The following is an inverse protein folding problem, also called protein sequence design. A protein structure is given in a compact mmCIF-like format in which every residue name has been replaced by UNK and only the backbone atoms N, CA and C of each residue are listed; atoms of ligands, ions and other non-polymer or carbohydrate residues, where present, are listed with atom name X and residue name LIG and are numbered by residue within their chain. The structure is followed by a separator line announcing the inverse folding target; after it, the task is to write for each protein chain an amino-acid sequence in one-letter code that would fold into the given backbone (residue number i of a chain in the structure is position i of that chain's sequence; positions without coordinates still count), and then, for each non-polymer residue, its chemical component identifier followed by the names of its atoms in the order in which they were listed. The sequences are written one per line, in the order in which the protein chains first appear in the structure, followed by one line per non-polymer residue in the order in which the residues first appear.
data_IF_030890414521
#
_entry.id   IF_030890414521
#
_cell.length_a   1.000
_cell.length_b   1.000
_cell.length_c   1.000
_cell.angle_alpha   90.00
_cell.angle_beta   90.00
_cell.angle_gamma   90.00
#
_symmetry.space_group_name_H-M   'P 1'
#
loop_
_entity.id
_entity.type
_entity.pdbx_description
1 polymer ?
#
# COMPACT_ATOMS: atom_id res chain seq x y z
N UNK A 1 -7.46 -26.21 6.92
CA UNK A 1 -7.46 -26.03 6.11
C UNK A 1 -7.71 -25.30 5.55
N UNK A 2 -7.53 -24.91 5.56
CA UNK A 2 -7.42 -24.70 4.29
C UNK A 2 -7.07 -23.40 4.41
N UNK A 3 -6.75 -23.41 4.48
CA UNK A 3 -6.31 -22.09 4.08
C UNK A 3 -6.57 -21.75 2.82
N UNK A 4 -7.22 -21.65 2.27
CA UNK A 4 -7.80 -21.48 1.30
C UNK A 4 -7.05 -20.99 0.14
N UNK A 5 -5.97 -20.68 -0.71
CA UNK A 5 -5.22 -20.27 -1.49
C UNK A 5 -4.31 -19.16 -1.15
N UNK A 6 -4.25 -18.77 0.68
CA UNK A 6 -3.22 -17.81 0.82
C UNK A 6 -2.06 -18.54 1.73
N UNK A 7 -0.99 -17.94 1.72
CA UNK A 7 0.13 -18.96 2.38
C UNK A 7 0.34 -17.69 3.64
N UNK A 8 1.29 -18.10 4.38
CA UNK A 8 1.79 -16.88 5.40
C UNK A 8 2.50 -16.20 4.62
N UNK A 9 2.84 -16.42 3.36
CA UNK A 9 3.79 -15.03 2.62
C UNK A 9 2.75 -14.25 1.91
N UNK A 10 1.75 -14.79 2.06
CA UNK A 10 0.62 -14.00 1.67
C UNK A 10 -0.29 -12.97 2.52
N UNK A 11 0.14 -13.86 3.72
CA UNK A 11 -0.54 -12.82 5.26
C UNK A 11 0.10 -11.97 4.86
N UNK A 12 1.66 -12.51 4.68
CA UNK A 12 2.36 -10.67 5.57
C UNK A 12 2.56 -10.08 4.55
N UNK A 13 2.33 -10.43 3.23
CA UNK A 13 2.00 -9.25 2.43
C UNK A 13 0.88 -8.59 2.50
N UNK A 14 0.28 -9.10 2.37
CA UNK A 14 -1.03 -7.79 2.35
C UNK A 14 -1.54 -7.13 3.82
N UNK A 15 -0.56 -7.36 5.11
CA UNK A 15 -0.38 -6.78 6.11
C UNK A 15 0.60 -5.79 5.31
N UNK A 16 1.43 -6.02 5.21
CA UNK A 16 2.29 -5.04 5.02
C UNK A 16 1.97 -4.20 3.88
N UNK A 17 1.16 -4.33 2.93
CA UNK A 17 0.37 -3.49 1.94
C UNK A 17 -0.50 -2.62 2.63
N UNK A 18 -1.54 -3.24 3.62
CA UNK A 18 -2.28 -2.37 4.79
C UNK A 18 -1.57 -1.53 5.12
N UNK A 19 -0.13 -1.66 5.96
CA UNK A 19 -0.07 -0.56 6.40
C UNK A 19 0.26 0.37 5.76
N UNK A 20 0.99 0.03 4.48
CA UNK A 20 1.73 0.83 3.44
C UNK A 20 0.17 1.93 2.86
N UNK A 21 -0.70 1.49 3.01
CA UNK A 21 -1.94 2.31 2.25
C UNK A 21 -2.50 3.36 3.70
N UNK A 22 -1.86 2.87 4.46
CA UNK A 22 -1.98 4.23 5.52
C UNK A 22 -0.98 4.95 5.43
N UNK A 23 0.25 4.86 5.41
CA UNK A 23 1.22 5.34 5.37
C UNK A 23 0.77 6.53 4.21
N UNK A 24 0.38 6.09 2.86
CA UNK A 24 -0.02 7.01 2.25
C UNK A 24 -0.75 7.89 1.99
N UNK A 25 -1.61 7.43 2.94
CA UNK A 25 -2.93 8.07 3.31
C UNK A 25 -2.27 9.63 4.07
N UNK A 26 -1.37 9.21 5.14
CA UNK A 26 -1.64 9.53 6.15
C UNK A 26 -0.01 10.78 6.67
N UNK A 27 0.91 10.08 5.57
CA UNK A 27 1.96 11.12 5.92
C UNK A 27 2.57 11.60 4.35
N UNK A 28 3.29 12.11 4.40
CA UNK A 28 4.00 12.57 2.78
C UNK A 28 5.25 11.81 2.63
N UNK A 29 5.64 10.85 3.41
CA UNK A 29 6.65 10.17 3.14
C UNK A 29 6.75 9.13 2.02
N UNK A 30 8.29 9.25 1.13
CA UNK A 30 8.32 9.13 -0.56
C UNK A 30 7.81 7.94 -0.29
N UNK A 31 7.42 6.96 -1.77
CA UNK A 31 7.38 5.82 -1.81
C UNK A 31 8.56 4.96 -1.54
N UNK A 32 9.52 5.09 -1.86
CA UNK A 32 10.43 4.48 -1.28
C UNK A 32 10.90 4.46 -0.03
N UNK A 33 10.81 5.40 0.94
CA UNK A 33 10.10 5.54 2.45
C UNK A 33 9.49 4.53 2.87
N UNK A 34 7.88 4.59 2.08
CA UNK A 34 7.32 3.61 2.90
C UNK A 34 6.98 2.32 2.55
N UNK A 35 7.59 2.00 1.53
CA UNK A 35 8.28 0.64 0.87
C UNK A 35 9.19 -0.03 1.78
N UNK A 36 10.38 0.61 2.68
CA UNK A 36 10.82 0.21 3.41
C UNK A 36 10.37 0.13 4.61
N UNK A 37 9.45 1.21 5.45
CA UNK A 37 9.04 1.29 6.59
C UNK A 37 8.02 -0.15 6.54
N UNK A 38 7.54 -0.68 5.47
CA UNK A 38 6.77 -1.66 5.27
C UNK A 38 7.52 -2.82 5.58
N UNK A 39 8.44 -2.93 5.20
CA UNK A 39 9.58 -4.08 5.58
C UNK A 39 10.00 -4.58 4.24
N UNK A 40 9.41 -4.05 2.78
CA UNK A 40 10.07 -4.52 1.53
C UNK A 40 11.27 -3.88 1.49
N UNK A 41 11.87 -4.74 0.68
CA UNK A 41 13.52 -4.37 0.27
C UNK A 41 13.93 -3.63 -0.33
N UNK A 42 12.41 -3.58 -1.56
CA UNK A 42 12.77 -2.89 -2.80
C UNK A 42 11.67 -1.98 -2.85
N UNK A 43 11.68 -0.86 -3.65
CA UNK A 43 10.80 -0.02 -3.63
C UNK A 43 9.77 -0.84 -5.05
N UNK A 44 10.57 -1.19 -6.19
CA UNK A 44 9.76 -2.12 -7.20
C UNK A 44 9.20 -3.32 -6.87
N UNK A 45 9.19 -3.83 -5.92
CA UNK A 45 8.23 -5.11 -5.73
C UNK A 45 7.15 -4.96 -5.06
N UNK A 46 7.28 -3.51 -4.20
CA UNK A 46 6.11 -2.79 -3.13
C UNK A 46 5.19 -2.33 -3.95
N UNK A 47 6.10 -1.54 -5.11
CA UNK A 47 4.64 -1.03 -6.06
C UNK A 47 4.17 -2.35 -6.67
N UNK A 48 4.48 -3.22 -7.30
CA UNK A 48 4.01 -4.48 -7.74
C UNK A 48 3.00 -4.92 -6.90
N UNK A 49 3.24 -4.99 -5.94
CA UNK A 49 2.63 -6.00 -4.61
C UNK A 49 1.35 -5.36 -4.56
N UNK A 50 1.62 -4.00 -4.25
CA UNK A 50 0.42 -3.20 -4.13
C UNK A 50 -0.52 -2.85 -5.03
N UNK A 51 0.17 -2.85 -6.57
CA UNK A 51 -1.11 -2.52 -7.34
C UNK A 51 -2.29 -3.62 -7.60
N UNK A 52 -0.88 -4.97 -7.67
CA UNK A 52 -1.47 -6.22 -7.56
C UNK A 52 -2.69 -6.15 -6.47
N UNK A 53 -2.60 -5.41 -5.46
CA UNK A 53 -3.62 -5.79 -4.28
C UNK A 53 -4.93 -4.73 -4.37
N UNK A 54 -4.35 -3.92 -4.86
CA UNK A 54 -5.25 -2.75 -4.74
C UNK A 54 -5.81 -1.98 -6.66
N UNK A 55 -5.22 -2.79 -7.44
CA UNK A 55 -5.85 -2.41 -9.55
C UNK A 55 -5.02 -1.36 -9.25
N UNK A 56 -4.14 -0.26 -9.02
CA UNK A 56 -3.52 0.64 -8.86
C UNK A 56 -2.59 1.24 -8.30
N UNK A 57 -1.55 2.23 -8.96
CA UNK A 57 -0.08 2.66 -8.12
C UNK A 57 -0.39 3.25 -6.77
N UNK A 58 0.19 2.82 -6.18
CA UNK A 58 0.51 3.71 -5.10
C UNK A 58 0.16 5.29 -5.32
N UNK A 59 1.03 5.77 -6.35
CA UNK A 59 0.80 7.35 -6.56
C UNK A 59 -0.92 7.81 -6.66
N UNK A 60 -1.31 7.18 -7.16
CA UNK A 60 -3.01 6.90 -7.83
C UNK A 60 -3.71 6.71 -6.35
N UNK A 61 -3.31 5.60 -6.11
CA UNK A 61 -3.78 5.82 -4.74
C UNK A 61 -3.86 7.06 -3.58
N UNK A 62 -2.55 7.36 -3.58
CA UNK A 62 -2.60 8.59 -2.36
C UNK A 62 -3.43 9.58 -3.20
N UNK A 63 -3.11 10.39 -4.79
CA UNK A 63 -4.00 10.86 -5.37
C UNK A 63 -5.18 10.78 -4.67
N UNK A 64 -5.73 10.01 -4.99
CA UNK A 64 -7.31 9.68 -5.17
C UNK A 64 -7.56 9.60 -3.21
N UNK A 65 -6.99 9.33 -2.72
CA UNK A 65 -7.15 9.89 -0.91
C UNK A 65 -7.12 10.98 -0.74
N UNK A 66 -6.12 11.88 -1.67
CA UNK A 66 -5.95 13.51 -0.95
C UNK A 66 -7.10 14.15 -1.29
N UNK A 67 -7.43 13.89 -2.67
CA UNK A 67 -8.54 14.66 -3.43
C UNK A 67 -9.96 14.39 -2.48
N UNK A 68 -10.54 13.35 -2.39
CA UNK A 68 -11.71 13.26 -1.58
C UNK A 68 -11.15 13.77 -0.25
N UNK A 69 -10.22 13.72 0.57
CA UNK A 69 -9.97 14.17 1.80
C UNK A 69 -10.69 16.12 1.88
N UNK A 70 -9.87 16.58 0.46
CA UNK A 70 -10.09 17.73 0.11
C UNK A 70 -11.34 18.17 -0.17
N UNK A 71 -12.12 17.17 -1.03
CA UNK A 71 -13.70 17.27 -1.38
C UNK A 71 -14.48 17.46 -0.12
N UNK A 72 -14.01 16.60 0.92
CA UNK A 72 -15.27 16.12 2.23
C UNK A 72 -14.82 17.77 3.27
N UNK A 73 -13.72 18.37 2.53
CA UNK A 73 -13.24 19.51 3.88
C UNK A 73 -13.60 20.86 3.03
N UNK A 74 -14.19 20.66 1.77
CA UNK A 74 -14.70 21.81 1.08
C UNK A 74 -16.08 22.07 0.97
#
# INVERSE_FOLDING_TARGET
KKIYGKTIFQHIITARINYGKKLLRFSDRSIEEIAHMCGFNDQSYFARQFKKAENQTCLSYRKLWREKEENKNG
#
